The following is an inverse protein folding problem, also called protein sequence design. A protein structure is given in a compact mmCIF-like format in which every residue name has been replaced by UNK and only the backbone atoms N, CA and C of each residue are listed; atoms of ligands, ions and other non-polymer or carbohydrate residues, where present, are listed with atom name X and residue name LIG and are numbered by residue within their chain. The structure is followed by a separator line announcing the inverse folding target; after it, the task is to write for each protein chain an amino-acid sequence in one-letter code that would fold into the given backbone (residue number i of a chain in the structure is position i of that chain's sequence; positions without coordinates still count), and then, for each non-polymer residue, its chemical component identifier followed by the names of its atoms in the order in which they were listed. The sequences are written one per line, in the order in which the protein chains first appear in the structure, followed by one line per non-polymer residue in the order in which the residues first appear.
data_IF_224511382105
#
_entry.id   IF_224511382105
#
_cell.length_a   1.000
_cell.length_b   1.000
_cell.length_c   1.000
_cell.angle_alpha   90.00
_cell.angle_beta   90.00
_cell.angle_gamma   90.00
#
_symmetry.space_group_name_H-M   'P 1'
#
loop_
_entity.id
_entity.type
_entity.pdbx_description
1 polymer ?
#
# COMPACT_ATOMS: atom_id res chain seq x y z
N UNK A 1 21.88 18.42 -16.58
CA UNK A 1 21.21 16.97 -15.85
C UNK A 1 21.36 17.42 -14.39
N UNK A 2 20.17 17.41 -13.51
CA UNK A 2 20.66 17.64 -12.22
C UNK A 2 20.43 16.24 -11.56
N UNK A 3 21.77 15.85 -11.42
CA UNK A 3 22.06 14.81 -10.65
C UNK A 3 21.23 14.14 -9.63
N UNK A 4 19.76 13.17 -9.68
CA UNK A 4 19.23 12.88 -8.69
C UNK A 4 20.11 12.03 -7.42
N UNK A 5 19.83 13.29 -6.12
CA UNK A 5 19.92 12.57 -4.95
C UNK A 5 19.61 11.36 -4.83
N UNK A 6 20.49 10.14 -4.41
CA UNK A 6 20.16 8.74 -3.73
C UNK A 6 19.81 9.13 -2.68
N UNK A 7 18.84 9.64 -2.17
CA UNK A 7 17.79 9.18 -0.85
C UNK A 7 18.08 7.97 -0.51
N UNK A 8 18.57 7.87 0.97
CA UNK A 8 18.77 6.50 1.46
C UNK A 8 17.54 6.44 2.70
N UNK A 9 16.74 5.82 2.78
CA UNK A 9 15.91 5.42 3.63
C UNK A 9 16.41 4.36 5.12
N UNK A 10 16.93 4.77 5.90
CA UNK A 10 18.03 4.03 7.27
C UNK A 10 16.81 2.95 7.92
N UNK A 11 16.99 1.50 8.00
CA UNK A 11 15.88 1.23 9.09
C UNK A 11 15.89 1.53 10.51
N UNK A 12 15.12 1.83 11.35
CA UNK A 12 15.02 1.69 12.87
C UNK A 12 14.37 0.90 12.97
N UNK A 13 14.22 0.51 14.77
CA UNK A 13 13.32 -0.41 15.22
C UNK A 13 12.01 -0.42 14.43
N UNK A 14 11.84 0.47 14.32
CA UNK A 14 9.76 0.85 13.89
C UNK A 14 9.79 1.01 13.01
N UNK A 15 10.20 1.82 11.91
CA UNK A 15 10.34 1.94 10.73
C UNK A 15 11.12 1.62 9.78
N UNK A 16 11.19 0.46 8.38
CA UNK A 16 11.74 0.22 7.42
C UNK A 16 11.32 0.58 6.18
N UNK A 17 11.72 0.38 4.87
CA UNK A 17 11.56 0.46 3.81
C UNK A 17 11.37 -0.83 3.41
N UNK A 18 10.30 -1.06 2.88
CA UNK A 18 10.23 -2.67 1.48
C UNK A 18 10.95 -2.72 0.44
N UNK A 19 11.34 -4.17 0.11
CA UNK A 19 12.11 -4.93 -0.98
C UNK A 19 10.95 -4.12 -1.74
N UNK A 20 11.29 -3.64 -3.20
CA UNK A 20 10.38 -3.17 -4.59
C UNK A 20 9.70 -4.38 -5.26
N UNK A 21 8.39 -4.69 -5.05
CA UNK A 21 7.86 -5.66 -5.87
C UNK A 21 6.78 -5.63 -6.73
N UNK A 22 6.72 -6.43 -7.62
CA UNK A 22 5.77 -5.50 -9.06
C UNK A 22 4.33 -4.99 -8.14
N UNK A 23 3.95 -3.57 -8.58
CA UNK A 23 2.77 -2.94 -7.79
C UNK A 23 1.79 -2.56 -9.11
N UNK A 24 0.91 -3.03 -9.48
CA UNK A 24 0.29 -3.01 -10.71
C UNK A 24 -1.15 -2.37 -10.17
N UNK A 25 -1.59 -1.63 -10.26
CA UNK A 25 -2.94 -0.74 -10.29
C UNK A 25 -3.89 -1.46 -11.37
N UNK A 26 -5.25 -1.99 -10.87
CA UNK A 26 -5.79 -2.64 -11.72
C UNK A 26 -7.54 -2.16 -11.39
N UNK A 27 -8.07 -0.88 -12.43
CA UNK A 27 -9.10 -0.52 -12.32
C UNK A 27 -10.36 -1.18 -13.62
N UNK A 28 -11.27 -1.84 -13.18
CA UNK A 28 -12.63 -2.34 -14.02
C UNK A 28 -12.71 -1.34 -15.03
N UNK A 29 -13.44 -1.82 -16.47
CA UNK A 29 -14.20 -1.49 -16.77
C UNK A 29 -15.62 -1.18 -16.32
N UNK A 30 -16.47 -0.77 -16.70
CA UNK A 30 -17.71 -0.77 -16.58
C UNK A 30 -18.33 -1.97 -16.82
N UNK A 31 -19.17 -2.34 -15.56
CA UNK A 31 -19.46 -3.91 -15.84
C UNK A 31 -18.81 -5.05 -15.76
N UNK A 32 -17.43 -4.98 -15.80
CA UNK A 32 -16.83 -5.75 -16.09
C UNK A 32 -16.02 -6.66 -14.85
N UNK A 33 -16.35 -5.88 -13.53
CA UNK A 33 -15.68 -6.79 -12.40
C UNK A 33 -15.96 -8.53 -12.57
N UNK A 34 -16.89 -9.38 -12.84
CA UNK A 34 -17.20 -10.43 -12.83
C UNK A 34 -16.17 -11.13 -13.91
N UNK A 35 -16.58 -10.99 -15.01
CA UNK A 35 -15.40 -11.29 -15.72
C UNK A 35 -13.54 -11.28 -15.34
N UNK A 36 -13.52 -10.00 -15.08
CA UNK A 36 -12.52 -9.76 -14.82
C UNK A 36 -11.27 -10.81 -13.48
N UNK A 37 -12.99 -10.89 -12.29
CA UNK A 37 -12.64 -11.84 -11.41
C UNK A 37 -12.13 -13.59 -12.04
N UNK A 38 -13.32 -13.96 -12.75
CA UNK A 38 -12.80 -14.55 -14.14
C UNK A 38 -11.65 -15.12 -15.07
N UNK A 39 -11.31 -13.96 -15.40
CA UNK A 39 -9.97 -13.95 -15.95
C UNK A 39 -9.13 -14.23 -14.66
N UNK A 40 -8.82 -13.54 -13.52
CA UNK A 40 -8.18 -13.31 -12.49
C UNK A 40 -8.15 -15.07 -11.90
N UNK A 41 -9.20 -15.52 -12.10
CA UNK A 41 -9.61 -17.12 -10.97
C UNK A 41 -9.57 -16.65 -9.62
N UNK A 42 -10.48 -15.45 -9.41
CA UNK A 42 -10.12 -14.76 -8.03
C UNK A 42 -11.02 -13.99 -7.43
N UNK A 43 -12.19 -13.87 -6.41
CA UNK A 43 -13.06 -12.87 -6.39
C UNK A 43 -12.11 -11.35 -5.42
N UNK A 44 -12.35 -10.31 -5.97
CA UNK A 44 -11.36 -9.20 -5.31
C UNK A 44 -12.54 -8.56 -4.36
N UNK A 45 -11.83 -7.94 -3.40
CA UNK A 45 -12.49 -7.34 -2.17
C UNK A 45 -13.34 -6.04 -2.28
N UNK A 46 -14.29 -6.44 -2.50
CA UNK A 46 -15.25 -5.51 -2.33
C UNK A 46 -15.43 -3.75 -1.55
N UNK A 47 -15.03 -4.47 -0.53
CA UNK A 47 -14.86 -3.28 0.79
C UNK A 47 -13.45 -3.13 0.91
N UNK A 48 -12.94 -1.89 2.09
CA UNK A 48 -11.67 -1.51 2.28
C UNK A 48 -10.96 -2.47 3.11
N UNK A 49 -10.56 -3.67 2.63
CA UNK A 49 -9.70 -4.94 2.73
C UNK A 49 -9.03 -5.47 1.45
N UNK A 50 -8.01 -6.35 2.34
CA UNK A 50 -7.05 -7.75 1.54
C UNK A 50 -7.38 -8.32 1.35
N UNK A 51 -6.78 -9.06 0.53
CA UNK A 51 -6.98 -10.53 0.10
C UNK A 51 -5.24 -10.95 -0.28
N UNK A 52 -4.89 -12.17 -0.09
CA UNK A 52 -3.83 -12.37 -0.17
C UNK A 52 -4.22 -13.94 -1.25
N UNK A 53 -3.71 -14.16 -2.94
CA UNK A 53 -3.80 -15.15 -3.43
C UNK A 53 -2.33 -15.54 -4.14
N UNK A 54 -1.65 -16.69 -3.94
CA UNK A 54 -0.77 -17.50 -4.51
C UNK A 54 0.62 -16.06 -4.79
N UNK A 55 0.97 -16.01 -3.20
CA UNK A 55 1.73 -14.60 -2.89
C UNK A 55 1.42 -13.26 -4.02
N UNK A 56 0.60 -12.94 -3.86
CA UNK A 56 -0.07 -11.65 -4.42
C UNK A 56 -1.02 -11.01 -3.64
N UNK A 57 -0.66 -9.99 -3.22
CA UNK A 57 -1.83 -9.30 -2.30
C UNK A 57 -2.42 -8.08 -3.22
N UNK A 58 -3.64 -8.50 -2.80
CA UNK A 58 -4.74 -7.57 -3.83
C UNK A 58 -5.68 -6.46 -2.82
N UNK A 59 -5.01 -5.12 -2.39
CA UNK A 59 -5.79 -4.20 -1.96
C UNK A 59 -6.55 -3.32 -2.55
N UNK A 60 -7.97 -3.20 -1.84
CA UNK A 60 -8.91 -2.29 -2.14
C UNK A 60 -8.60 -1.12 -2.36
N UNK A 61 -9.03 -0.04 -3.57
CA UNK A 61 -8.49 0.68 -3.44
C UNK A 61 -9.10 2.16 -4.28
N UNK A 62 -10.44 1.55 -3.64
CA UNK A 62 -11.78 2.47 -4.73
C UNK A 62 -12.98 1.30 -4.98
N UNK A 63 -13.93 1.89 -5.19
CA UNK A 63 -15.02 1.11 -6.23
C UNK A 63 -14.33 0.60 -7.42
N UNK A 64 -14.52 -0.42 -8.01
CA UNK A 64 -14.16 -1.08 -8.82
C UNK A 64 -12.11 -1.03 -9.32
N UNK A 65 -11.59 -0.88 -8.07
CA UNK A 65 -10.22 -0.46 -8.10
C UNK A 65 -9.34 -1.47 -7.17
N UNK A 66 -8.26 -1.37 -7.43
CA UNK A 66 -7.40 -2.21 -6.97
C UNK A 66 -5.90 -2.49 -7.21
N UNK A 67 -5.21 -2.15 -6.42
CA UNK A 67 -3.67 -2.37 -6.28
C UNK A 67 -2.78 -3.90 -5.81
N UNK A 68 -2.70 -4.53 -6.73
CA UNK A 68 -2.02 -5.59 -6.73
C UNK A 68 -0.52 -5.67 -6.56
N UNK A 69 -0.13 -5.89 -5.39
CA UNK A 69 1.36 -6.19 -4.83
C UNK A 69 2.11 -7.70 -5.12
N UNK A 70 3.04 -7.60 -5.72
CA UNK A 70 3.32 -8.98 -5.95
C UNK A 70 3.19 -9.90 -7.40
N UNK A 71 2.12 -9.42 -8.15
CA UNK A 71 1.73 -9.62 -9.31
C UNK A 71 2.83 -9.14 -10.09
N UNK A 72 3.45 -9.76 -11.16
CA UNK A 72 4.07 -9.19 -12.16
C UNK A 72 2.97 -8.75 -13.44
N UNK A 73 3.69 -7.92 -14.08
CA UNK A 73 2.61 -7.34 -15.45
C UNK A 73 2.03 -8.67 -15.98
N UNK A 74 2.99 -9.40 -16.38
CA UNK A 74 2.61 -10.25 -17.60
C UNK A 74 1.39 -11.22 -16.99
N UNK A 75 1.42 -11.81 -15.49
CA UNK A 75 0.97 -12.24 -14.93
C UNK A 75 -0.80 -11.63 -15.16
N UNK A 76 -0.94 -10.76 -15.01
CA UNK A 76 -2.05 -10.31 -15.04
C UNK A 76 -2.80 -9.91 -16.81
N UNK A 77 -2.14 -10.56 -17.70
CA UNK A 77 -2.45 -10.31 -18.88
C UNK A 77 -3.83 -10.64 -19.75
N UNK A 78 -4.31 -11.73 -18.90
CA UNK A 78 -5.49 -11.94 -19.39
C UNK A 78 -6.66 -11.04 -18.81
N UNK A 79 -6.50 -10.43 -17.72
CA UNK A 79 -7.35 -9.44 -17.07
C UNK A 79 -7.12 -7.97 -17.88
N UNK A 80 -6.71 -7.54 -19.15
CA UNK A 80 -6.48 -6.75 -19.99
C UNK A 80 -7.36 -6.49 -20.65
N UNK A 81 -8.54 -6.85 -21.10
CA UNK A 81 -9.46 -6.95 -21.95
C UNK A 81 -10.99 -6.69 -21.20
N UNK A 82 -10.73 -6.34 -19.73
CA UNK A 82 -11.47 -6.55 -18.53
C UNK A 82 -11.24 -5.11 -17.39
N UNK A 83 -9.93 -4.75 -17.62
CA UNK A 83 -9.56 -3.38 -17.01
C UNK A 83 -8.10 -2.84 -17.48
N UNK A 84 -8.41 -1.86 -16.82
CA UNK A 84 -6.94 -0.99 -17.19
C UNK A 84 -5.75 -1.33 -16.14
N UNK A 85 -4.77 -1.94 -16.78
CA UNK A 85 -3.76 -2.20 -15.70
C UNK A 85 -2.17 -1.68 -15.82
N UNK A 86 -2.25 -1.09 -15.00
CA UNK A 86 -0.86 -0.18 -15.06
C UNK A 86 0.40 -0.01 -13.72
N UNK A 87 1.68 -0.74 -14.05
CA UNK A 87 2.90 -0.90 -13.50
C UNK A 87 3.32 0.11 -12.74
N UNK A 88 2.92 0.55 -11.73
CA UNK A 88 3.72 1.37 -11.01
C UNK A 88 4.69 1.22 -9.80
N UNK A 89 5.60 0.05 -10.37
CA UNK A 89 6.16 -0.49 -9.54
C UNK A 89 7.55 0.52 -9.00
N UNK A 90 8.18 1.30 -10.18
CA UNK A 90 9.22 2.58 -10.06
C UNK A 90 8.75 3.42 -9.66
N UNK A 91 7.39 3.87 -9.44
CA UNK A 91 6.43 4.98 -9.09
C UNK A 91 6.33 5.64 -7.85
N UNK A 92 6.62 4.33 -6.94
CA UNK A 92 6.36 4.56 -5.46
C UNK A 92 7.60 3.99 -4.63
N UNK A 93 6.73 3.91 -3.30
CA UNK A 93 7.87 3.73 -2.31
C UNK A 93 7.04 2.99 -1.25
N UNK A 94 7.14 1.95 -0.56
CA UNK A 94 6.57 1.59 0.75
C UNK A 94 7.51 1.82 2.09
N UNK A 95 6.68 2.06 2.84
CA UNK A 95 7.20 1.99 4.42
C UNK A 95 6.75 1.07 4.93
N UNK A 96 7.22 0.10 5.91
CA UNK A 96 6.60 -0.58 6.82
C UNK A 96 6.99 0.07 8.55
N UNK A 97 5.90 0.14 9.18
CA UNK A 97 5.97 0.74 10.70
C UNK A 97 5.42 -0.69 11.31
N UNK A 98 6.57 -0.86 12.60
CA UNK A 98 6.32 -1.82 13.42
C UNK A 98 6.51 -1.99 15.08
N UNK A 99 6.00 -2.86 15.33
CA UNK A 99 6.66 -2.76 17.04
C UNK A 99 5.03 -2.28 17.79
N UNK A 100 5.47 -2.26 19.18
CA UNK A 100 4.25 -2.17 20.28
C UNK A 100 3.54 -0.72 20.29
N UNK A 101 4.47 0.43 19.50
CA UNK A 101 3.62 1.24 19.62
C UNK A 101 3.42 2.46 18.41
N UNK A 102 3.28 0.99 17.24
CA UNK A 102 2.92 1.39 15.91
C UNK A 102 1.80 2.23 15.32
N UNK A 103 0.73 2.02 16.51
CA UNK A 103 -0.51 2.35 16.37
C UNK A 103 -0.89 3.22 16.92
N UNK A 104 -0.02 4.15 17.70
CA UNK A 104 0.07 5.26 18.59
C UNK A 104 0.55 6.42 17.73
N UNK A 105 2.36 5.82 17.47
CA UNK A 105 2.71 6.66 16.09
C UNK A 105 2.54 7.18 15.15
N UNK A 106 1.94 6.19 14.22
CA UNK A 106 0.82 5.89 13.17
C UNK A 106 -0.73 6.82 13.70
N UNK A 107 -1.17 7.17 14.35
CA UNK A 107 -2.53 7.90 14.90
C UNK A 107 -2.17 9.39 14.83
N UNK A 108 -0.81 10.21 15.08
CA UNK A 108 -0.20 11.25 15.06
C UNK A 108 -0.36 11.78 13.43
N UNK A 109 -0.31 10.81 12.57
CA UNK A 109 0.02 11.21 11.28
C UNK A 109 -1.48 10.74 10.40
N UNK A 110 -2.18 10.03 10.55
CA UNK A 110 -3.74 9.62 9.69
C UNK A 110 -4.62 10.06 10.55
N UNK A 111 -5.66 10.51 9.38
CA UNK A 111 -7.25 11.01 9.61
C UNK A 111 -8.03 9.56 10.04
N UNK A 112 -7.64 8.51 10.12
CA UNK A 112 -8.78 7.69 10.32
C UNK A 112 -8.33 6.48 12.17
N UNK A 113 -9.52 5.73 11.98
CA UNK A 113 -9.30 5.06 13.41
C UNK A 113 -8.46 3.50 13.05
N UNK A 114 -7.60 3.69 13.87
CA UNK A 114 -6.53 2.51 13.27
C UNK A 114 -6.90 1.51 14.55
N UNK A 115 -8.08 1.26 15.33
CA UNK A 115 -8.32 -0.01 16.17
C UNK A 115 -8.68 -0.90 15.26
N UNK A 116 -8.42 -1.73 16.22
CA UNK A 116 -8.41 -3.19 15.50
C UNK A 116 -10.20 -3.29 14.58
N UNK A 117 -10.99 -3.20 15.75
CA UNK A 117 -12.03 -3.14 14.80
C UNK A 117 -12.53 -2.16 13.90
N UNK A 118 -12.10 -1.34 13.16
CA UNK A 118 -12.29 -0.35 12.23
C UNK A 118 -11.17 -0.76 11.15
N UNK A 119 -9.95 -0.93 11.60
CA UNK A 119 -9.41 -0.94 10.76
C UNK A 119 -8.42 -2.71 11.35
N UNK A 120 -8.94 -3.79 10.77
CA UNK A 120 -8.02 -5.11 10.92
C UNK A 120 -7.05 -5.28 10.35
N UNK A 121 -6.60 -6.59 10.98
CA UNK A 121 -5.22 -7.36 10.40
C UNK A 121 -5.09 -7.12 8.64
N UNK A 122 -5.92 -7.13 7.84
CA UNK A 122 -5.92 -7.01 6.77
C UNK A 122 -6.77 -6.04 5.80
N UNK A 123 -7.03 -4.66 6.56
CA UNK A 123 -7.97 -3.84 6.09
C UNK A 123 -7.38 -2.67 5.27
N UNK A 124 -7.29 -1.96 4.43
CA UNK A 124 -6.77 -0.75 3.60
C UNK A 124 -7.75 0.18 3.56
N UNK A 125 -7.07 1.70 3.46
CA UNK A 125 -7.80 2.78 3.21
C UNK A 125 -6.77 3.51 1.97
N UNK A 126 -7.33 4.36 1.43
CA UNK A 126 -6.92 5.66 0.45
C UNK A 126 -6.76 7.04 1.71
N UNK A 127 -5.49 7.13 2.33
CA UNK A 127 -5.64 7.81 3.46
C UNK A 127 -4.46 9.28 3.17
N UNK A 128 -4.64 10.05 3.84
CA UNK A 128 -3.28 11.14 4.69
C UNK A 128 -2.48 10.29 5.61
N UNK A 129 -0.87 10.82 5.50
CA UNK A 129 -0.27 10.67 6.40
C UNK A 129 0.51 11.91 6.17
N UNK A 130 0.56 12.65 7.32
CA UNK A 130 1.48 13.66 7.50
C UNK A 130 1.57 14.78 6.42
N UNK A 131 0.08 15.20 5.78
CA UNK A 131 -0.29 15.25 4.54
C UNK A 131 -0.17 14.70 3.04
N UNK A 132 0.86 13.70 3.28
CA UNK A 132 1.02 13.21 1.91
C UNK A 132 -0.39 12.03 1.62
N UNK A 133 -0.68 11.71 0.48
CA UNK A 133 -1.78 10.80 0.16
C UNK A 133 -0.64 9.41 0.12
N UNK A 134 -1.17 8.47 1.02
CA UNK A 134 -0.99 7.03 0.94
C UNK A 134 -1.74 6.13 0.73
N UNK A 135 -1.81 4.66 0.16
CA UNK A 135 -2.53 4.00 -0.23
C UNK A 135 -1.76 3.38 1.41
N UNK A 136 -2.57 2.56 2.95
CA UNK A 136 -2.29 2.74 4.12
C UNK A 136 -3.12 1.04 3.83
N UNK A 137 -2.13 0.06 4.79
CA UNK A 137 -2.49 -1.90 4.98
C UNK A 137 -2.48 -1.90 6.03
N UNK A 138 -2.99 -3.10 6.40
CA UNK A 138 -2.10 -3.76 7.52
C UNK A 138 -1.90 -5.34 6.87
N UNK A 139 -0.72 -5.80 7.58
CA UNK A 139 -0.06 -7.05 7.40
C UNK A 139 0.14 -7.57 8.48
N UNK A 140 -0.82 -8.24 9.23
CA UNK A 140 -0.89 -8.76 10.91
C UNK A 140 -0.80 -7.46 11.82
N UNK A 141 0.63 -7.38 12.10
CA UNK A 141 1.01 -6.35 13.31
C UNK A 141 1.22 -5.44 12.54
N UNK A 142 1.87 -5.65 11.48
CA UNK A 142 2.54 -4.62 10.57
C UNK A 142 1.71 -3.39 9.95
N UNK A 143 2.01 -2.44 9.60
CA UNK A 143 1.45 -1.24 9.01
C UNK A 143 2.39 -0.79 7.40
N UNK A 144 1.87 -0.45 6.38
CA UNK A 144 2.38 -0.49 5.54
C UNK A 144 1.34 -0.01 4.47
N UNK A 145 2.75 1.60 4.36
CA UNK A 145 2.08 2.69 3.80
C UNK A 145 3.05 2.99 2.31
N UNK A 146 2.42 2.82 1.30
CA UNK A 146 2.59 3.38 -0.20
C UNK A 146 1.88 4.71 -0.64
N UNK A 147 2.93 5.12 -0.75
CA UNK A 147 3.44 7.23 -1.35
C UNK A 147 3.92 6.84 -2.66
N UNK A 148 3.54 7.93 -3.80
CA UNK A 148 4.56 8.38 -4.55
C UNK A 148 5.82 8.25 -4.67
N UNK A 149 6.98 7.94 -4.92
CA UNK A 149 8.14 8.47 -5.03
C UNK A 149 8.71 9.85 -4.24
N UNK A 150 8.22 10.66 -5.51
CA UNK A 150 8.44 11.88 -4.87
C UNK A 150 8.25 12.44 -3.75
N UNK A 151 7.46 12.06 -2.58
CA UNK A 151 6.78 11.66 -1.50
C UNK A 151 7.77 10.95 -0.62
N UNK A 152 8.81 10.40 -0.76
CA UNK A 152 9.03 9.09 0.26
C UNK A 152 10.03 9.62 1.10
N UNK A 153 10.52 10.63 0.32
CA UNK A 153 11.54 11.42 2.09
C UNK A 153 10.61 12.61 2.93
N UNK A 154 9.67 13.16 1.94
CA UNK A 154 8.69 13.63 3.08
C UNK A 154 8.36 12.78 4.15
N UNK A 155 7.44 11.30 3.63
CA UNK A 155 6.84 10.67 4.47
C UNK A 155 7.73 9.72 5.38
N UNK A 156 8.93 9.62 4.69
CA UNK A 156 10.17 8.99 5.89
C UNK A 156 9.97 10.09 6.63
N UNK A 157 10.24 11.27 6.67
CA UNK A 157 10.59 11.80 8.36
C UNK A 157 9.72 12.19 8.72
N UNK A 158 8.39 12.15 8.24
CA UNK A 158 7.30 11.94 9.19
C UNK A 158 6.89 10.97 10.34
N UNK A 159 7.11 9.99 9.67
CA UNK A 159 7.17 8.49 10.29
C UNK A 159 8.33 8.35 11.15
N UNK A 160 9.38 9.15 11.12
CA UNK A 160 10.91 8.95 11.97
C UNK A 160 10.06 9.94 13.02
N UNK A 161 9.09 10.81 12.55
CA UNK A 161 9.29 12.03 13.84
C UNK A 161 8.63 11.48 14.53
N UNK A 162 7.41 11.30 13.94
CA UNK A 162 6.49 10.28 14.86
C UNK A 162 6.61 9.17 15.65
N UNK A 163 7.55 8.68 15.57
CA UNK A 163 8.30 7.14 16.31
C UNK A 163 9.17 8.00 17.50
N UNK A 164 9.85 9.01 17.60
CA UNK A 164 10.81 9.46 18.46
C UNK A 164 10.61 9.65 19.83
N UNK A 165 9.71 9.57 19.96
CA UNK A 165 8.99 9.58 21.51
C UNK A 165 9.00 7.70 22.07
N UNK A 166 9.54 6.74 21.36
CA UNK A 166 8.92 5.41 21.49
C UNK A 166 10.62 4.76 21.77
N UNK A 167 11.55 5.82 21.20
CA UNK A 167 12.81 5.16 20.52
C UNK A 167 13.65 5.26 21.85
N UNK A 168 13.09 4.81 23.43
CA UNK A 168 13.84 5.40 24.18
C UNK A 168 14.27 3.87 25.08
#
# INVERSE_FOLDING_TARGET
MLEAESFTYPATPMVSVATLRPLVSIAAFKNAVPALEAALGLALPLTPVSIVVNDVRYLWSGPEAWLALGAPPASLAAARPYAAITDQTDGRAIFHLAGPHATEALAKLVPIDLHETVFPPNGTALTLAGHISVQLWREGEVFALACFRSFAQSLYASLIEACREFEG
#
